data_IF_804952421150
#
_entry.id   IF_804952421150
#
_cell.length_a   1.000
_cell.length_b   1.000
_cell.length_c   1.000
_cell.angle_alpha   90.00
_cell.angle_beta   90.00
_cell.angle_gamma   90.00
#
_symmetry.space_group_name_H-M   'P 1'
#
loop_
_entity.id
_entity.type
_entity.pdbx_description
1 polymer ?
#
# COMPACT_ATOMS: atom_id res chain seq x y z
N UNK A 1 2.76 -22.90 -12.64
CA UNK A 1 1.63 -21.75 -14.21
C UNK A 1 2.92 -20.46 -13.65
N UNK A 2 3.31 -19.98 -14.71
CA UNK A 2 4.09 -19.10 -14.54
C UNK A 2 3.50 -17.96 -14.03
N UNK A 3 3.76 -16.53 -13.39
CA UNK A 3 2.81 -15.85 -12.77
C UNK A 3 3.07 -14.73 -13.57
N UNK A 4 2.08 -14.03 -13.72
CA UNK A 4 1.51 -12.58 -15.20
C UNK A 4 1.87 -11.27 -14.17
N UNK A 5 2.65 -10.61 -14.64
CA UNK A 5 2.73 -9.39 -14.06
C UNK A 5 2.09 -8.27 -15.05
N UNK A 6 1.15 -7.24 -14.95
CA UNK A 6 0.33 -6.40 -15.80
C UNK A 6 0.77 -4.98 -15.43
N UNK A 7 0.99 -3.54 -16.15
CA UNK A 7 0.99 -2.27 -15.42
C UNK A 7 -0.52 -2.16 -16.18
N UNK A 8 -1.76 -1.22 -15.73
CA UNK A 8 -2.42 -1.24 -15.94
C UNK A 8 -3.82 -1.65 -16.92
N UNK A 9 -3.74 -3.13 -16.15
CA UNK A 9 -4.40 -3.78 -17.48
C UNK A 9 -6.07 -3.73 -17.16
N UNK A 10 -6.30 -3.25 -18.45
CA UNK A 10 -8.21 -3.64 -18.66
C UNK A 10 -8.89 -4.38 -18.09
N UNK A 11 -10.10 -4.45 -17.79
CA UNK A 11 -10.88 -5.39 -16.58
C UNK A 11 -10.94 -6.63 -17.63
N UNK A 12 -11.13 -7.04 -18.64
CA UNK A 12 -11.01 -8.47 -19.34
C UNK A 12 -9.91 -8.93 -19.47
N UNK A 13 -8.60 -8.36 -18.78
CA UNK A 13 -7.51 -9.10 -18.43
C UNK A 13 -7.26 -9.32 -17.36
N UNK A 14 -7.99 -9.08 -15.98
CA UNK A 14 -8.06 -9.32 -14.74
C UNK A 14 -8.04 -10.58 -14.17
N UNK A 15 -8.83 -11.65 -14.84
CA UNK A 15 -8.56 -13.03 -15.06
C UNK A 15 -7.49 -13.36 -15.20
N UNK A 16 -6.44 -12.68 -15.99
CA UNK A 16 -4.98 -13.22 -16.42
C UNK A 16 -4.23 -12.68 -15.93
N UNK A 17 -4.53 -11.44 -14.83
CA UNK A 17 -3.40 -10.67 -13.64
C UNK A 17 -3.25 -11.23 -12.46
N UNK A 18 -2.30 -11.99 -12.36
CA UNK A 18 -1.59 -12.62 -11.37
C UNK A 18 -0.47 -11.68 -9.77
N UNK A 19 -0.16 -10.59 -10.81
CA UNK A 19 0.38 -9.38 -10.20
C UNK A 19 -0.17 -7.83 -11.18
N UNK A 20 -0.53 -6.60 -10.23
CA UNK A 20 -0.76 -5.57 -11.30
C UNK A 20 0.21 -5.01 -10.32
N UNK A 21 1.22 -4.19 -11.04
CA UNK A 21 2.01 -3.55 -10.98
C UNK A 21 1.76 -1.98 -11.25
N UNK A 22 2.42 -0.97 -10.29
CA UNK A 22 2.26 0.54 -10.20
C UNK A 22 0.52 1.13 -10.41
N UNK A 23 0.29 0.09 -9.41
CA UNK A 23 -1.79 0.47 -8.78
C UNK A 23 -1.42 1.85 -8.76
N UNK A 24 -2.80 2.34 -9.52
CA UNK A 24 -2.79 4.23 -8.69
C UNK A 24 -3.14 3.98 -7.86
N UNK A 25 -2.46 5.07 -6.69
CA UNK A 25 -2.57 5.50 -5.35
C UNK A 25 -2.98 6.68 -5.14
N UNK A 26 -3.26 8.02 -5.96
CA UNK A 26 -3.79 8.94 -5.91
C UNK A 26 -5.13 8.85 -6.82
N UNK A 27 -5.86 10.02 -6.31
CA UNK A 27 -7.11 10.42 -8.27
C UNK A 27 -6.48 12.26 -8.75
N UNK A 28 -7.13 12.29 -9.38
CA UNK A 28 -7.19 13.51 -10.28
C UNK A 28 -6.76 15.01 -9.87
N UNK A 29 -6.12 15.00 -8.36
CA UNK A 29 -6.29 16.32 -7.57
C UNK A 29 -7.15 17.26 -8.11
N UNK A 30 -8.47 17.14 -8.07
CA UNK A 30 -8.98 18.18 -8.73
C UNK A 30 -9.69 18.97 -7.52
N UNK A 31 -9.94 20.19 -6.78
CA UNK A 31 -9.60 21.19 -5.81
C UNK A 31 -10.76 20.78 -4.74
N UNK A 32 -11.62 19.68 -5.11
CA UNK A 32 -13.06 19.39 -4.12
C UNK A 32 -13.12 17.90 -3.64
N UNK A 33 -11.97 17.33 -4.02
CA UNK A 33 -11.94 15.94 -3.94
C UNK A 33 -11.32 15.89 -2.11
N UNK A 34 -12.84 14.83 -1.69
CA UNK A 34 -12.88 14.45 -0.29
C UNK A 34 -11.83 12.78 -0.02
N UNK A 35 -11.65 12.79 1.04
CA UNK A 35 -10.82 11.53 0.97
C UNK A 35 -10.91 10.81 -0.18
N UNK A 36 -9.63 10.16 -0.46
CA UNK A 36 -9.70 9.09 -1.56
C UNK A 36 -10.03 7.76 -0.84
N UNK A 37 -11.17 7.16 -1.69
CA UNK A 37 -10.84 5.31 -1.21
C UNK A 37 -10.61 4.36 -2.52
N UNK A 38 -10.03 3.74 -1.86
CA UNK A 38 -9.05 2.79 -2.58
C UNK A 38 -9.84 1.75 -3.35
N UNK A 39 -11.09 2.40 -3.74
CA UNK A 39 -12.27 1.13 -4.13
C UNK A 39 -11.52 0.13 -5.08
N UNK A 40 -10.90 0.63 -6.49
CA UNK A 40 -10.35 -0.71 -7.31
C UNK A 40 -9.92 -1.85 -6.02
N UNK A 41 -8.48 -0.93 -5.11
CA UNK A 41 -7.93 -2.18 -4.21
C UNK A 41 -9.05 -3.02 -3.41
N UNK A 42 -9.46 -2.86 -3.31
CA UNK A 42 -11.08 -3.28 -2.06
C UNK A 42 -11.65 -4.28 -3.14
N UNK A 43 -12.03 -3.70 -4.57
CA UNK A 43 -12.54 -4.89 -5.81
C UNK A 43 -11.81 -5.92 -5.72
N UNK A 44 -10.08 -5.73 -6.22
CA UNK A 44 -9.41 -6.52 -6.51
C UNK A 44 -8.71 -8.11 -4.95
N UNK A 45 -8.75 -7.21 -4.15
CA UNK A 45 -8.41 -7.58 -3.04
C UNK A 45 -8.78 -9.58 -2.94
N UNK A 46 -7.75 -10.10 -2.58
CA UNK A 46 -8.28 -11.87 -2.67
C UNK A 46 -7.74 -12.18 -4.34
N UNK A 47 -8.19 -11.06 -5.13
CA UNK A 47 -7.77 -11.91 -6.94
C UNK A 47 -6.88 -12.09 -7.63
N UNK A 48 -5.55 -10.69 -7.16
CA UNK A 48 -4.12 -10.62 -7.16
C UNK A 48 -3.73 -9.57 -6.28
N UNK A 49 -2.04 -9.53 -6.50
CA UNK A 49 -1.63 -9.06 -5.96
C UNK A 49 -1.34 -7.42 -6.08
N UNK A 50 -1.18 -6.41 -5.70
CA UNK A 50 -1.00 -5.27 -5.84
C UNK A 50 -0.11 -4.64 -5.78
N UNK A 51 0.74 -3.77 -6.41
CA UNK A 51 2.05 -2.96 -6.04
C UNK A 51 1.72 -1.73 -6.21
N UNK A 52 2.35 -0.47 -5.18
CA UNK A 52 2.55 0.38 -5.38
C UNK A 52 2.86 1.30 -6.36
N UNK A 53 3.37 2.48 -7.03
CA UNK A 53 4.39 3.10 -7.84
C UNK A 53 5.67 2.78 -6.81
N UNK A 54 6.52 2.74 -8.10
CA UNK A 54 7.96 2.95 -7.43
C UNK A 54 8.46 3.97 -5.85
N UNK A 55 8.52 3.68 -5.12
CA UNK A 55 8.67 4.14 -3.94
C UNK A 55 10.04 5.06 -4.22
N UNK A 56 11.02 4.97 -4.73
CA UNK A 56 11.96 5.39 -5.40
C UNK A 56 11.94 7.05 -5.93
N UNK A 57 10.63 7.33 -7.05
CA UNK A 57 9.99 7.40 -7.69
C UNK A 57 9.17 9.16 -6.81
N UNK A 58 8.63 8.60 -5.85
CA UNK A 58 7.99 9.55 -5.11
C UNK A 58 8.62 10.13 -3.56
N UNK A 59 8.54 10.86 -3.09
CA UNK A 59 8.78 11.28 -1.93
C UNK A 59 8.02 10.36 -0.94
N UNK A 60 9.07 9.63 -0.24
CA UNK A 60 9.01 8.44 0.53
C UNK A 60 8.41 8.57 2.13
N UNK A 61 7.29 9.19 1.92
CA UNK A 61 7.04 10.02 3.62
C UNK A 61 6.44 8.73 4.32
N UNK A 62 6.21 9.14 5.66
CA UNK A 62 5.71 8.40 6.74
C UNK A 62 3.84 8.32 6.01
N UNK A 63 3.31 9.19 6.02
CA UNK A 63 2.04 8.84 5.05
C UNK A 63 2.05 8.10 3.36
N UNK A 64 2.61 8.15 2.94
CA UNK A 64 3.17 6.87 2.02
C UNK A 64 2.99 6.01 2.17
N UNK A 65 3.83 5.57 3.18
CA UNK A 65 3.44 3.66 4.14
C UNK A 65 2.70 3.42 4.40
N UNK A 66 2.21 4.33 4.84
CA UNK A 66 0.75 3.89 5.61
C UNK A 66 -0.41 3.86 4.81
N UNK A 67 -0.02 4.67 3.56
CA UNK A 67 -0.93 4.41 2.58
C UNK A 67 -1.06 3.28 1.79
N UNK A 68 0.39 2.68 1.12
CA UNK A 68 0.34 1.49 1.26
C UNK A 68 -0.54 0.17 1.65
N UNK A 69 -0.20 0.61 3.57
CA UNK A 69 -0.83 -0.47 4.33
C UNK A 69 -2.05 -0.40 4.41
N UNK A 70 -2.79 1.03 4.35
CA UNK A 70 -4.21 1.29 3.72
C UNK A 70 -5.14 0.79 2.64
N UNK A 71 -4.38 0.80 1.59
CA UNK A 71 -4.71 0.33 0.41
C UNK A 71 -4.34 -1.12 0.01
N UNK A 72 -4.04 -1.81 0.78
CA UNK A 72 -3.64 -3.00 0.96
C UNK A 72 -2.59 -3.64 -0.75
N UNK A 73 -1.12 -2.33 -0.50
CA UNK A 73 -0.39 -2.69 -1.67
C UNK A 73 0.86 -3.03 -1.10
N UNK A 74 1.57 -3.76 -1.91
CA UNK A 74 3.40 -4.04 -1.81
C UNK A 74 3.73 -2.93 -2.14
N UNK A 75 4.72 -2.44 -1.33
CA UNK A 75 5.91 -1.62 -2.16
C UNK A 75 6.47 -1.74 -3.16
N UNK A 76 6.88 -1.13 -4.48
CA UNK A 76 8.05 -1.50 -5.69
C UNK A 76 8.89 -0.57 -5.87
N UNK A 77 10.10 -1.27 -6.15
CA UNK A 77 11.31 -0.64 -6.75
C UNK A 77 11.93 -0.65 -8.22
N UNK A 78 12.42 0.15 -8.90
CA UNK A 78 13.08 -0.29 -9.81
C UNK A 78 14.74 0.34 -9.56
N UNK A 79 15.53 -0.49 -9.31
CA UNK A 79 16.87 -0.70 -9.27
C UNK A 79 18.03 -0.67 -9.96
N UNK A 80 19.01 0.03 -10.48
CA UNK A 80 20.04 -0.22 -10.85
C UNK A 80 21.56 -0.33 -10.52
N UNK A 81 22.25 -1.84 -10.58
CA UNK A 81 23.36 -1.90 -9.76
C UNK A 81 24.48 -0.32 -9.78
N UNK A 82 24.71 0.48 -10.94
CA UNK A 82 25.39 1.86 -11.20
C UNK A 82 24.25 2.72 -11.39
N UNK A 83 24.72 3.92 -10.92
CA UNK A 83 23.99 5.51 -10.43
C UNK A 83 23.28 5.62 -12.13
N UNK A 84 22.21 6.18 -11.83
CA UNK A 84 21.43 6.62 -12.53
C UNK A 84 21.64 7.56 -13.87
N UNK A 85 22.71 8.39 -13.51
CA UNK A 85 23.23 9.59 -14.67
C UNK A 85 23.69 8.99 -15.62
N UNK A 86 23.94 7.31 -15.76
CA UNK A 86 24.63 6.36 -17.25
C UNK A 86 23.47 6.75 -17.91
N UNK A 87 21.69 6.31 -17.58
CA UNK A 87 20.95 6.52 -17.94
C UNK A 87 20.86 7.52 -19.07
N UNK A 88 21.05 8.98 -18.85
CA UNK A 88 20.52 10.44 -18.71
C UNK A 88 20.34 10.44 -20.62
N UNK A 89 21.57 9.68 -20.97
CA UNK A 89 21.32 10.49 -22.87
C UNK A 89 20.65 8.77 -23.47
N UNK A 90 19.84 7.67 -23.10
CA UNK A 90 19.23 6.84 -23.17
C UNK A 90 17.85 6.53 -23.07
N UNK A 91 16.84 6.01 -24.08
CA UNK A 91 15.51 5.82 -23.62
C UNK A 91 14.78 5.69 -22.41
N UNK A 92 16.10 5.25 -21.54
CA UNK A 92 15.85 5.14 -20.16
C UNK A 92 16.20 6.07 -18.76
N UNK A 93 16.48 7.70 -19.85
CA UNK A 93 17.22 8.75 -19.12
C UNK A 93 15.87 9.23 -18.03
N UNK A 94 14.18 8.58 -18.15
CA UNK A 94 13.27 8.70 -17.02
C UNK A 94 13.51 8.25 -16.00
N UNK A 95 14.31 7.19 -16.02
CA UNK A 95 14.89 6.69 -14.93
C UNK A 95 15.65 6.99 -13.79
N UNK A 96 15.12 8.04 -13.19
CA UNK A 96 16.55 9.02 -12.71
C UNK A 96 17.23 9.26 -11.22
N UNK A 97 16.54 7.86 -10.65
CA UNK A 97 16.78 7.73 -9.42
C UNK A 97 16.42 5.82 -9.11
N UNK A 98 17.69 5.19 -8.95
CA UNK A 98 17.88 3.72 -9.07
C UNK A 98 18.74 2.98 -8.66
N UNK A 99 19.86 3.78 -8.27
CA UNK A 99 21.24 3.03 -7.80
C UNK A 99 21.19 2.29 -6.62
N UNK A 100 21.16 1.01 -6.59
CA UNK A 100 20.46 0.07 -5.53
C UNK A 100 21.29 0.57 -4.16
N UNK A 101 22.73 1.04 -3.86
CA UNK A 101 23.29 1.01 -2.72
C UNK A 101 23.05 2.59 -2.02
N UNK A 102 22.09 3.31 -3.04
CA UNK A 102 21.28 4.36 -2.15
C UNK A 102 20.34 4.36 -1.73
N UNK A 103 19.27 3.09 -2.07
CA UNK A 103 18.21 2.77 -1.74
C UNK A 103 18.23 1.83 -1.17
N UNK A 104 19.32 0.60 -1.04
CA UNK A 104 19.12 -0.60 0.44
C UNK A 104 18.46 -0.76 1.89
N UNK A 105 18.58 0.19 2.01
CA UNK A 105 18.17 0.66 3.82
C UNK A 105 16.84 1.47 3.50
N UNK A 106 16.52 2.13 2.40
CA UNK A 106 14.84 2.83 2.36
C UNK A 106 14.30 1.22 2.32
N UNK A 107 15.03 0.77 1.32
CA UNK A 107 13.98 -0.91 0.48
C UNK A 107 13.63 -1.36 1.90
N UNK A 108 14.51 -1.75 2.85
CA UNK A 108 14.50 -2.59 4.03
C UNK A 108 13.50 -2.08 4.84
N UNK A 109 13.08 -0.51 5.37
CA UNK A 109 12.64 0.02 5.98
C UNK A 109 11.33 0.57 5.57
N UNK A 110 11.09 0.37 4.06
CA UNK A 110 9.75 0.49 3.53
C UNK A 110 8.90 -1.07 3.51
N UNK A 111 10.00 -2.01 3.18
CA UNK A 111 9.45 -3.31 3.25
C UNK A 111 8.56 -3.89 4.39
N UNK A 112 9.92 -3.52 5.67
CA UNK A 112 9.57 -4.27 6.87
C UNK A 112 8.12 -3.54 7.43
N UNK A 113 7.82 -2.32 7.38
CA UNK A 113 7.51 -1.56 7.99
C UNK A 113 5.21 -1.67 7.30
N UNK A 114 5.41 -1.98 5.96
CA UNK A 114 4.39 -2.62 5.27
C UNK A 114 4.13 -4.17 5.56
N UNK A 115 5.11 -4.76 5.68
CA UNK A 115 4.59 -5.91 5.74
C UNK A 115 4.77 -6.50 7.09
N UNK A 116 5.00 -5.77 8.54
CA UNK A 116 5.09 -6.15 9.66
C UNK A 116 3.05 -5.88 9.62
N UNK A 117 2.81 -4.94 8.68
CA UNK A 117 1.22 -4.93 9.19
C UNK A 117 0.25 -6.04 8.19
N UNK A 118 0.70 -5.87 7.00
CA UNK A 118 0.00 -6.43 5.73
C UNK A 118 -0.28 -7.96 5.65
N UNK A 119 0.96 -8.58 6.37
CA UNK A 119 1.28 -10.12 6.56
C UNK A 119 0.53 -11.08 7.20
N UNK A 120 0.10 -10.15 8.49
CA UNK A 120 -1.35 -10.15 8.92
C UNK A 120 -2.42 -10.74 8.91
N UNK A 121 -3.11 -10.03 7.87
CA UNK A 121 -4.28 -9.85 6.92
C UNK A 121 -3.81 -10.36 5.46
N UNK A 122 -3.10 -11.16 5.52
CA UNK A 122 -2.12 -12.21 4.18
C UNK A 122 -3.06 -13.42 3.56
N UNK A 123 -4.11 -12.80 2.85
CA UNK A 123 -5.16 -14.26 2.58
C UNK A 123 -6.32 -14.17 3.07
N UNK A 124 -6.76 -12.68 3.51
CA UNK A 124 -8.08 -12.41 4.07
C UNK A 124 -8.38 -11.97 2.96
N UNK A 125 -10.08 -11.55 3.13
CA UNK A 125 -10.99 -10.73 2.27
C UNK A 125 -10.85 -9.53 3.10
N UNK A 126 -10.75 -8.18 2.04
CA UNK A 126 -11.48 -6.82 3.22
C UNK A 126 -12.76 -6.84 2.64
N UNK A 127 -13.16 -6.66 3.77
CA UNK A 127 -14.83 -6.42 3.49
C UNK A 127 -15.58 -4.80 4.33
N UNK A 128 -14.44 -4.23 4.52
CA UNK A 128 -15.35 -3.03 5.34
C UNK A 128 -13.57 -1.86 5.11
N UNK A 129 -14.32 -0.98 5.40
CA UNK A 129 -13.62 0.46 5.38
C UNK A 129 -14.25 1.23 6.59
N UNK A 130 -13.65 1.69 7.14
CA UNK A 130 -14.43 3.24 8.07
C UNK A 130 -13.50 4.13 8.40
N UNK A 131 -14.02 5.17 7.98
CA UNK A 131 -13.24 6.94 9.04
C UNK A 131 -13.42 6.75 10.13
N UNK A 132 -12.70 6.48 10.94
CA UNK A 132 -13.25 6.74 12.24
C UNK A 132 -13.19 8.17 13.12
N UNK A 133 -12.05 8.82 12.95
CA UNK A 133 -11.69 10.32 12.74
C UNK A 133 -11.21 11.05 11.41
N UNK A 134 -11.15 11.92 11.07
CA UNK A 134 -10.43 12.50 10.23
C UNK A 134 -8.73 12.17 10.49
N UNK A 135 -8.11 11.65 9.02
CA UNK A 135 -6.72 11.04 9.04
C UNK A 135 -6.91 9.57 10.18
N UNK A 136 -7.87 9.00 10.73
CA UNK A 136 -7.71 8.13 11.34
C UNK A 136 -9.47 7.24 10.23
N UNK A 137 -8.10 6.12 10.24
CA UNK A 137 -9.29 5.04 9.21
C UNK A 137 -9.12 3.30 10.11
N UNK A 138 -10.31 3.10 9.60
CA UNK A 138 -9.79 1.09 9.89
C UNK A 138 -10.81 0.45 9.37
N UNK A 139 -9.42 -0.81 8.76
CA UNK A 139 -10.00 -1.52 7.13
C UNK A 139 -10.07 -2.86 8.17
N UNK A 140 -10.97 -3.30 7.68
CA UNK A 140 -11.67 -4.53 8.05
C UNK A 140 -11.22 -5.92 7.29
N UNK A 141 -10.46 -6.91 7.81
CA UNK A 141 -10.34 -8.41 6.96
C UNK A 141 -11.27 -9.29 7.62
N UNK A 142 -11.49 -10.19 6.96
CA UNK A 142 -12.20 -11.71 7.00
C UNK A 142 -11.45 -12.75 6.47
N UNK A 143 -11.40 -14.09 7.52
CA UNK A 143 -10.84 -15.08 6.60
C UNK A 143 -11.96 -16.45 7.36
N UNK A 144 -12.77 -17.10 7.29
CA UNK A 144 -13.98 -17.51 7.69
C UNK A 144 -14.34 -17.15 8.64
N UNK A 145 -14.83 -17.61 9.98
CA UNK A 145 -14.80 -17.24 11.33
C UNK A 145 -13.88 -15.83 11.70
N UNK A 146 -12.32 -15.93 11.39
CA UNK A 146 -11.31 -14.93 11.61
C UNK A 146 -11.93 -13.61 11.26
N UNK A 147 -11.58 -12.54 12.14
CA UNK A 147 -12.05 -11.27 11.70
C UNK A 147 -10.60 -10.41 12.03
N UNK A 148 -9.38 -9.49 11.53
CA UNK A 148 -8.47 -8.89 11.54
C UNK A 148 -9.10 -7.27 11.20
N UNK A 149 -8.88 -6.22 11.98
CA UNK A 149 -8.86 -4.80 11.75
C UNK A 149 -7.20 -4.56 11.65
N UNK A 150 -7.45 -3.65 10.74
CA UNK A 150 -6.04 -2.70 10.52
C UNK A 150 -6.25 -0.93 11.24
N UNK A 151 -5.82 -0.45 11.85
CA UNK A 151 -6.38 0.69 12.09
C UNK A 151 -4.88 1.89 11.91
N UNK A 152 -5.54 2.85 11.25
CA UNK A 152 -4.01 3.65 10.38
C UNK A 152 -4.66 5.09 11.09
N UNK A 153 -3.74 4.95 11.52
CA UNK A 153 -3.37 6.81 11.93
C UNK A 153 -2.52 7.46 11.22
N UNK A 154 -2.94 8.29 10.01
CA UNK A 154 -2.09 9.54 9.63
C UNK A 154 -1.70 10.68 10.19
N UNK A 155 -2.60 10.97 11.57
CA UNK A 155 -2.39 12.04 12.21
C UNK A 155 -0.94 11.81 13.45
N UNK A 156 -0.58 13.45 13.79
CA UNK A 156 0.41 13.61 15.16
C UNK A 156 0.18 13.12 16.10
N UNK A 157 -1.11 13.16 16.52
CA UNK A 157 -1.75 12.38 17.98
C UNK A 157 -1.78 11.12 18.03
N UNK A 158 -1.77 10.41 19.18
CA UNK A 158 -2.14 9.19 19.37
C UNK A 158 -3.70 8.97 19.14
N UNK A 159 -4.21 8.01 18.82
CA UNK A 159 -5.76 7.44 18.56
C UNK A 159 -6.29 6.25 19.67
N UNK A 160 -7.14 6.83 20.54
CA UNK A 160 -7.60 5.52 21.09
C UNK A 160 -9.18 4.67 20.87
N UNK A 161 -8.47 3.39 20.20
CA UNK A 161 -9.68 2.54 20.20
C UNK A 161 -10.28 1.45 21.27
N UNK A 162 -11.18 1.90 21.38
CA UNK A 162 -11.37 0.35 22.89
C UNK A 162 -10.08 0.54 23.76
N UNK A 163 -9.43 -0.24 23.82
CA UNK A 163 -8.36 -0.56 24.62
C UNK A 163 -6.89 -0.36 23.78
N UNK A 164 -7.16 -0.19 22.73
CA UNK A 164 -5.97 -0.42 21.59
C UNK A 164 -5.03 1.40 21.13
N UNK A 165 -4.24 1.53 22.04
CA UNK A 165 -3.34 3.13 21.73
C UNK A 165 -3.01 3.13 19.83
N UNK A 166 -3.18 3.44 19.21
CA UNK A 166 -2.50 3.67 18.06
C UNK A 166 -1.46 4.79 18.13
N UNK A 167 -0.14 5.14 18.17
CA UNK A 167 0.53 5.68 17.90
C UNK A 167 0.37 6.76 16.57
N UNK A 168 1.02 8.12 16.80
CA UNK A 168 0.54 9.17 15.85
C UNK A 168 1.39 8.18 14.35
N UNK A 169 1.44 8.65 13.24
CA UNK A 169 1.73 8.26 11.82
C UNK A 169 1.91 6.78 12.33
N UNK A 170 1.16 5.63 12.49
CA UNK A 170 1.19 4.35 12.41
C UNK A 170 -0.15 3.77 12.19
N UNK A 171 0.46 2.30 12.04
CA UNK A 171 -0.33 1.55 11.62
C UNK A 171 -0.79 0.71 12.78
N UNK A 172 -1.76 -0.37 13.15
CA UNK A 172 -1.84 -1.10 14.42
C UNK A 172 -2.92 -2.26 13.70
N UNK A 173 -2.31 -3.57 13.98
CA UNK A 173 -3.15 -4.62 13.64
C UNK A 173 -3.76 -5.70 14.94
N UNK A 174 -5.27 -5.42 14.89
CA UNK A 174 -6.04 -6.04 16.06
C UNK A 174 -6.24 -7.15 15.16
N UNK A 175 -7.06 -8.14 16.61
CA UNK A 175 -7.36 -9.07 16.17
C UNK A 175 -8.84 -9.59 16.96
N UNK A 176 -10.05 -10.09 16.43
CA UNK A 176 -11.04 -10.40 16.93
C UNK A 176 -12.13 -9.44 16.45
N UNK A 177 -13.47 -9.76 17.17
CA UNK A 177 -14.46 -9.04 16.26
C UNK A 177 -15.24 -8.28 17.42
N UNK A 178 -15.58 -7.05 17.05
CA UNK A 178 -16.14 -5.73 17.84
C UNK A 178 -16.95 -6.59 18.56
N UNK A 179 -16.76 -6.23 20.09
CA UNK A 179 -17.24 -6.30 21.00
C UNK A 179 -18.35 -5.22 21.61
N UNK A 180 -19.62 -5.05 21.39
CA UNK A 180 -20.89 -4.46 20.74
C UNK A 180 -21.41 -4.67 22.47
#
# INVERSE_FOLDING_TARGET
KVKLNFENPNRYLWKYTDRYLQSPVTTSQHVFETDTVPFLQMVLNGTMEMYAPYANFSFYTQPDILRMIDYNLSPSFILSMEPSYHLASTPSAHLYSTEFDQYEGLVDEVYSQVNEALSQVAGYRWVGRKVLENGVIKNTYENGQDEKQILINYTEEPFVYEQDTIAPLSAFVRTGKEVH
#
